data_IF_784209904331
#
_entry.id   IF_784209904331
#
_cell.length_a   1.000
_cell.length_b   1.000
_cell.length_c   1.000
_cell.angle_alpha   90.00
_cell.angle_beta   90.00
_cell.angle_gamma   90.00
#
_symmetry.space_group_name_H-M   'P 1'
#
loop_
_entity.id
_entity.type
_entity.pdbx_description
1 polymer ?
#
# COMPACT_ATOMS: atom_id res chain seq x y z
N UNK A 1 1.92 2.43 -23.00
CA UNK A 1 1.97 3.07 -21.70
C UNK A 1 3.46 3.53 -21.06
N UNK A 2 3.22 4.75 -20.67
CA UNK A 2 4.51 5.56 -20.48
C UNK A 2 4.90 4.74 -19.37
N UNK A 3 6.78 4.36 -19.47
CA UNK A 3 6.97 3.44 -18.40
C UNK A 3 6.82 4.10 -16.75
N UNK A 4 6.84 5.25 -16.73
CA UNK A 4 6.73 6.00 -15.37
C UNK A 4 4.98 5.09 -14.73
N UNK A 5 4.35 5.30 -15.14
CA UNK A 5 3.34 5.00 -14.57
C UNK A 5 3.03 3.68 -14.57
N UNK A 6 3.38 2.60 -15.20
CA UNK A 6 3.57 1.14 -14.63
C UNK A 6 4.45 1.05 -13.50
N UNK A 7 5.99 1.76 -13.69
CA UNK A 7 6.25 1.53 -12.20
C UNK A 7 5.33 2.23 -11.00
N UNK A 8 4.77 3.17 -11.15
CA UNK A 8 3.77 3.66 -10.44
C UNK A 8 2.68 2.58 -9.94
N UNK A 9 2.09 2.03 -10.58
CA UNK A 9 1.54 0.90 -10.05
C UNK A 9 2.28 0.05 -9.23
N UNK A 10 3.11 -0.30 -9.32
CA UNK A 10 4.16 -0.96 -8.43
C UNK A 10 3.52 -0.31 -7.05
N UNK A 11 3.94 0.85 -7.27
CA UNK A 11 3.62 1.96 -5.48
C UNK A 11 2.27 1.66 -4.99
N UNK A 12 1.36 1.58 -6.10
CA UNK A 12 -0.50 1.38 -5.83
C UNK A 12 0.10 0.13 -4.41
N UNK A 13 0.27 -1.18 -5.60
CA UNK A 13 0.55 -2.52 -4.60
C UNK A 13 1.04 -2.23 -3.29
N UNK A 14 2.56 -1.57 -3.41
CA UNK A 14 3.25 -1.27 -2.17
C UNK A 14 2.13 -0.63 -1.13
N UNK A 15 1.39 0.55 -1.32
CA UNK A 15 0.55 1.24 -0.49
C UNK A 15 -0.66 0.23 -0.03
N UNK A 16 -1.42 -0.69 -0.88
CA UNK A 16 -2.14 -1.69 -0.92
C UNK A 16 -1.49 -2.53 0.09
N UNK A 17 -0.50 -3.06 0.18
CA UNK A 17 -0.03 -3.95 0.83
C UNK A 17 0.35 -3.37 2.18
N UNK A 18 0.72 -2.17 2.92
CA UNK A 18 1.05 -1.39 4.05
C UNK A 18 -0.42 -1.30 4.49
N UNK A 19 -1.30 -1.29 4.15
CA UNK A 19 -2.37 -0.68 4.53
C UNK A 19 -3.03 -1.99 5.09
N UNK A 20 -2.71 -3.43 4.26
CA UNK A 20 -3.53 -4.59 4.71
C UNK A 20 -2.55 -4.92 6.50
N UNK A 21 -1.20 -4.86 5.78
CA UNK A 21 -0.62 -5.25 7.26
C UNK A 21 -0.66 -4.25 8.40
N UNK A 22 -1.14 -2.36 8.01
CA UNK A 22 -1.58 -2.28 9.55
C UNK A 22 -2.86 -2.41 10.23
N UNK A 23 -3.89 -2.79 9.36
CA UNK A 23 -5.18 -3.46 9.78
C UNK A 23 -4.78 -5.11 10.15
N UNK A 24 -3.75 -5.41 10.04
CA UNK A 24 -3.80 -6.93 10.82
C UNK A 24 -3.00 -6.44 11.98
N UNK A 25 -1.72 -5.68 12.18
CA UNK A 25 -1.09 -5.17 13.61
C UNK A 25 -2.45 -4.56 14.06
N UNK A 26 -3.18 -3.67 13.61
CA UNK A 26 -4.10 -3.52 14.86
C UNK A 26 -4.79 -4.45 15.19
N UNK A 27 -5.13 -5.37 14.52
CA UNK A 27 -6.52 -6.39 15.20
C UNK A 27 -5.70 -7.31 15.80
N UNK A 28 -4.41 -7.92 15.42
CA UNK A 28 -3.78 -8.22 16.08
C UNK A 28 -3.34 -7.95 17.73
N UNK A 29 -3.77 -6.99 17.75
CA UNK A 29 -3.47 -6.47 19.23
C UNK A 29 -4.83 -6.53 20.04
N UNK A 30 -5.51 -6.64 19.37
CA UNK A 30 -6.53 -6.93 20.12
C UNK A 30 -7.05 -8.33 19.93
N UNK A 31 -6.71 -9.39 19.25
CA UNK A 31 -6.93 -10.88 19.11
C UNK A 31 -6.05 -11.65 19.85
N UNK A 32 -6.64 -12.71 19.81
CA UNK A 32 -6.69 -13.84 20.83
C UNK A 32 -4.80 -14.60 20.23
N UNK A 33 -4.00 -15.34 20.49
CA UNK A 33 -3.10 -16.01 20.60
C UNK A 33 -3.59 -17.20 19.54
N UNK A 34 -3.20 -16.97 18.57
CA UNK A 34 -3.32 -17.01 17.48
C UNK A 34 -4.71 -16.88 16.44
N UNK A 35 -5.12 -15.96 16.02
CA UNK A 35 -5.79 -15.30 15.31
C UNK A 35 -5.34 -15.42 13.67
N UNK A 36 -6.69 -16.01 13.19
CA UNK A 36 -6.55 -16.40 11.72
C UNK A 36 -6.54 -15.57 10.88
N UNK A 37 -5.80 -15.97 9.47
CA UNK A 37 -5.70 -14.12 8.65
C UNK A 37 -7.49 -13.80 8.65
N UNK A 38 -8.50 -14.24 8.37
CA UNK A 38 -9.91 -13.73 8.57
C UNK A 38 -10.22 -12.95 9.43
N UNK A 39 -9.64 -13.20 10.64
CA UNK A 39 -9.73 -12.42 11.82
C UNK A 39 -8.96 -11.37 11.68
N UNK A 40 -7.68 -11.35 11.16
CA UNK A 40 -6.71 -10.36 11.15
C UNK A 40 -7.29 -8.91 9.69
N UNK A 41 -7.96 -9.74 9.18
CA UNK A 41 -8.59 -8.79 7.75
C UNK A 41 -10.48 -8.60 8.06
N UNK A 42 -10.62 -8.51 9.22
CA UNK A 42 -12.19 -8.60 9.28
C UNK A 42 -12.76 -7.06 9.78
N UNK A 43 -11.43 -6.15 8.99
CA UNK A 43 -11.97 -4.58 9.48
C UNK A 43 -11.51 -3.61 8.44
N UNK A 44 -11.26 -4.30 7.26
CA UNK A 44 -10.76 -3.70 6.26
C UNK A 44 -11.91 -2.94 5.72
N UNK A 45 -11.58 -1.44 5.72
CA UNK A 45 -12.28 -0.27 5.46
C UNK A 45 -11.68 -0.04 3.89
N UNK A 46 -12.50 -0.50 2.66
CA UNK A 46 -12.00 -0.30 1.24
C UNK A 46 -11.60 0.83 0.74
N UNK A 47 -12.60 2.06 1.02
CA UNK A 47 -11.47 3.12 1.19
C UNK A 47 -10.30 3.78 1.66
N UNK A 48 -10.35 3.56 2.35
CA UNK A 48 -8.64 3.60 3.11
C UNK A 48 -8.05 2.51 2.26
N UNK A 49 -8.01 1.36 1.91
CA UNK A 49 -7.25 0.99 1.44
C UNK A 49 -6.81 1.30 -0.60
N UNK A 50 -7.94 1.86 -0.73
CA UNK A 50 -7.91 2.72 -2.09
C UNK A 50 -6.97 3.79 -1.83
N UNK A 51 -7.51 5.02 -0.49
CA UNK A 51 -6.61 6.19 -0.71
C UNK A 51 -4.91 5.64 -0.72
N UNK A 52 -4.73 4.45 0.48
CA UNK A 52 -3.55 4.08 0.84
C UNK A 52 -2.50 3.44 -0.68
N UNK A 53 -3.81 3.30 -1.46
CA UNK A 53 -2.83 2.53 -3.15
C UNK A 53 -2.79 3.67 -3.42
N UNK A 54 -3.34 5.13 -3.64
CA UNK A 54 -3.48 6.09 -4.41
C UNK A 54 -2.17 7.23 -3.70
N UNK A 55 -2.36 6.90 -2.67
CA UNK A 55 -0.87 7.25 -2.23
C UNK A 55 0.13 7.27 -2.29
N UNK A 56 0.64 5.63 -2.49
CA UNK A 56 1.98 4.69 -2.90
C UNK A 56 1.93 5.12 -4.20
N UNK A 57 0.95 4.90 -5.21
CA UNK A 57 1.22 5.19 -6.53
C UNK A 57 1.76 6.46 -6.79
N UNK A 58 1.25 7.45 -6.59
CA UNK A 58 2.12 8.98 -6.73
C UNK A 58 3.25 9.33 -5.92
N UNK A 59 3.46 8.44 -4.38
CA UNK A 59 4.94 8.94 -4.37
C UNK A 59 5.65 8.02 -5.19
N UNK A 60 5.52 6.55 -5.52
CA UNK A 60 6.44 6.30 -6.55
C UNK A 60 6.54 7.34 -8.02
N UNK A 61 5.68 7.76 -8.30
CA UNK A 61 5.33 8.73 -9.40
C UNK A 61 6.23 9.61 -9.28
N UNK A 62 6.29 10.24 -7.96
CA UNK A 62 7.26 11.45 -7.66
C UNK A 62 8.47 10.96 -8.03
N UNK A 63 9.19 9.93 -6.86
CA UNK A 63 10.14 9.11 -6.95
C UNK A 63 10.79 8.97 -8.46
N UNK A 64 9.80 8.47 -9.01
CA UNK A 64 11.32 8.09 -10.70
C UNK A 64 10.80 9.43 -11.35
N UNK A 65 10.02 10.10 -11.41
CA UNK A 65 9.98 11.73 -11.86
C UNK A 65 11.47 12.73 -11.32
N UNK A 66 11.74 12.64 -9.70
CA UNK A 66 12.74 12.98 -9.55
C UNK A 66 14.43 12.50 -9.82
N UNK A 67 14.16 11.24 -9.52
CA UNK A 67 15.53 10.09 -10.09
C UNK A 67 15.66 10.55 -11.49
N UNK A 68 14.52 10.33 -12.42
CA UNK A 68 14.75 10.59 -13.99
C UNK A 68 15.72 12.07 -13.97
N UNK A 69 14.58 12.88 -13.29
CA UNK A 69 15.60 14.63 -13.12
C UNK A 69 17.08 14.64 -12.78
N UNK A 70 17.52 13.85 -12.21
CA UNK A 70 18.67 13.92 -11.20
C UNK A 70 19.86 12.67 -12.33
N UNK A 71 19.53 11.80 -12.96
CA UNK A 71 20.28 11.25 -13.48
C UNK A 71 20.80 11.64 -14.92
N UNK A 72 19.92 12.55 -15.86
CA UNK A 72 19.84 13.54 -16.74
C UNK A 72 19.80 14.92 -16.60
#
# INVERSE_FOLDING_TARGET
MNKKYLFSVIGFLAGVTFYLFDVMVSNSEVSSIEATANELLRNINYFMLFIYGIIGFIMMYILITTLNKLIK
#
